data_IF_941654752160
#
_entry.id   IF_941654752160
#
_cell.length_a   1.000
_cell.length_b   1.000
_cell.length_c   1.000
_cell.angle_alpha   90.00
_cell.angle_beta   90.00
_cell.angle_gamma   90.00
#
_symmetry.space_group_name_H-M   'P 1'
#
loop_
_entity.id
_entity.type
_entity.pdbx_description
1 polymer ?
#
# COMPACT_ATOMS: atom_id res chain seq x y z
N UNK A 1 31.41 -9.75 -16.64
CA UNK A 1 30.33 -9.79 -15.41
C UNK A 1 29.26 -10.86 -15.81
N UNK A 2 29.02 -12.26 -15.26
CA UNK A 2 27.99 -12.92 -15.12
C UNK A 2 26.73 -12.84 -15.36
N UNK A 3 26.33 -13.05 -16.61
CA UNK A 3 24.89 -12.37 -17.50
C UNK A 3 23.54 -12.24 -16.06
N UNK A 4 22.93 -11.73 -15.85
CA UNK A 4 21.97 -11.88 -14.47
C UNK A 4 20.83 -12.77 -15.19
N UNK A 5 19.85 -13.28 -14.13
CA UNK A 5 19.26 -14.03 -14.70
C UNK A 5 18.03 -13.36 -15.21
N UNK A 6 17.69 -13.96 -15.91
CA UNK A 6 16.26 -13.17 -17.21
C UNK A 6 15.43 -12.61 -16.03
N UNK A 7 14.30 -11.75 -16.54
CA UNK A 7 13.12 -11.18 -15.25
C UNK A 7 12.27 -11.76 -15.04
N UNK A 8 11.76 -12.55 -16.31
CA UNK A 8 10.67 -13.59 -16.32
C UNK A 8 10.95 -15.16 -15.28
N UNK A 9 11.88 -15.55 -15.53
CA UNK A 9 12.78 -16.54 -14.68
C UNK A 9 12.62 -16.47 -12.58
N UNK A 10 13.18 -14.97 -12.38
CA UNK A 10 13.22 -14.64 -11.27
C UNK A 10 11.59 -14.41 -10.88
N UNK A 11 10.99 -14.21 -11.49
CA UNK A 11 9.46 -13.93 -11.23
C UNK A 11 8.97 -15.17 -11.07
N UNK A 12 9.00 -16.21 -11.87
CA UNK A 12 8.41 -17.36 -12.37
C UNK A 12 8.75 -18.16 -10.80
N UNK A 13 10.19 -18.25 -10.56
CA UNK A 13 11.01 -18.49 -9.32
C UNK A 13 10.57 -17.93 -7.71
N UNK A 14 10.15 -16.92 -7.78
CA UNK A 14 9.62 -16.07 -6.63
C UNK A 14 8.48 -16.59 -6.30
N UNK A 15 7.15 -16.97 -7.71
CA UNK A 15 6.17 -17.22 -7.43
C UNK A 15 5.81 -18.57 -7.12
N UNK A 16 6.94 -19.51 -7.25
CA UNK A 16 7.06 -21.17 -6.82
C UNK A 16 7.23 -20.94 -5.37
N UNK A 17 8.56 -20.36 -5.32
CA UNK A 17 8.81 -20.19 -3.93
C UNK A 17 7.87 -19.56 -2.68
N UNK A 18 7.11 -18.77 -3.23
CA UNK A 18 6.04 -17.98 -2.57
C UNK A 18 4.68 -19.44 -2.32
N UNK A 19 4.30 -20.16 -2.86
CA UNK A 19 3.22 -21.07 -3.28
C UNK A 19 3.61 -22.30 -2.67
N UNK A 20 4.48 -22.44 -2.29
CA UNK A 20 5.20 -23.37 -2.03
C UNK A 20 4.47 -24.40 -0.80
N UNK A 21 4.56 -25.83 -1.23
CA UNK A 21 3.69 -26.52 -0.41
C UNK A 21 4.51 -27.06 1.37
N UNK A 22 4.22 -27.10 2.36
CA UNK A 22 4.28 -27.29 3.83
C UNK A 22 5.15 -28.15 3.65
N UNK A 23 6.60 -27.58 4.41
CA UNK A 23 7.37 -28.94 4.87
C UNK A 23 8.59 -28.25 3.33
N UNK A 24 8.51 -27.80 2.12
CA UNK A 24 9.03 -28.00 1.30
C UNK A 24 10.23 -26.39 1.19
N UNK A 25 11.77 -26.43 1.22
CA UNK A 25 12.56 -25.45 1.79
C UNK A 25 12.86 -24.78 0.75
N UNK A 26 13.30 -23.25 0.97
CA UNK A 26 13.62 -22.31 -0.02
C UNK A 26 14.88 -23.20 -0.71
N UNK A 27 15.76 -23.67 0.05
CA UNK A 27 17.02 -24.55 -0.75
C UNK A 27 16.97 -25.57 -1.43
N UNK A 28 15.58 -26.10 -1.25
CA UNK A 28 15.42 -27.09 -1.99
C UNK A 28 14.53 -26.69 -3.54
N UNK A 29 14.00 -25.24 -3.49
CA UNK A 29 13.34 -25.05 -4.60
C UNK A 29 14.44 -23.96 -5.85
N UNK A 30 15.49 -23.69 -4.74
CA UNK A 30 17.08 -22.85 -5.26
C UNK A 30 17.60 -23.71 -6.14
N UNK A 31 18.04 -25.46 -5.59
CA UNK A 31 18.34 -26.80 -6.30
C UNK A 31 17.83 -27.20 -7.47
N UNK A 32 16.37 -27.25 -7.05
CA UNK A 32 15.50 -27.44 -8.23
C UNK A 32 16.01 -26.71 -9.52
N UNK A 33 15.33 -24.78 -9.30
CA UNK A 33 15.80 -24.15 -10.19
C UNK A 33 17.09 -24.50 -10.44
N UNK A 34 18.52 -24.37 -9.92
CA UNK A 34 19.65 -24.04 -10.25
C UNK A 34 20.19 -22.71 -9.80
N UNK A 35 19.24 -22.22 -8.78
CA UNK A 35 20.02 -20.85 -8.35
C UNK A 35 20.48 -21.16 -6.44
N UNK A 36 21.61 -20.14 -6.43
CA UNK A 36 21.71 -20.49 -5.19
C UNK A 36 21.28 -19.63 -3.68
N UNK A 37 20.56 -20.62 -2.91
CA UNK A 37 19.16 -20.05 -2.17
C UNK A 37 19.47 -18.72 -1.32
N UNK A 38 20.87 -18.17 -1.25
CA UNK A 38 20.87 -16.83 -1.26
C UNK A 38 20.14 -15.38 -2.00
N UNK A 39 20.20 -16.30 -3.47
CA UNK A 39 20.43 -15.31 -4.68
C UNK A 39 18.34 -15.21 -4.14
N UNK A 40 18.14 -16.46 -4.06
CA UNK A 40 16.39 -16.82 -4.21
C UNK A 40 15.56 -15.74 -2.71
N UNK A 41 16.59 -15.70 -1.75
CA UNK A 41 16.09 -15.10 -0.59
C UNK A 41 16.37 -13.57 -0.53
N UNK A 42 16.71 -13.25 -1.88
CA UNK A 42 17.39 -11.79 -2.25
C UNK A 42 16.08 -11.02 -2.97
N UNK A 43 15.74 -11.88 -4.09
CA UNK A 43 14.54 -11.59 -4.87
C UNK A 43 12.96 -11.85 -4.10
N UNK A 44 12.73 -12.88 -3.11
CA UNK A 44 12.28 -12.95 -2.10
C UNK A 44 11.58 -11.56 -1.47
N UNK A 45 12.61 -11.23 -0.92
CA UNK A 45 12.96 -9.76 -0.18
C UNK A 45 12.76 -8.61 -0.91
N UNK A 46 12.95 -8.28 -2.16
CA UNK A 46 12.57 -7.37 -3.34
C UNK A 46 11.39 -7.46 -3.53
N UNK A 47 10.70 -8.70 -3.99
CA UNK A 47 9.91 -8.77 -4.13
C UNK A 47 8.52 -8.46 -3.43
N UNK A 48 9.19 -8.51 -2.05
CA UNK A 48 8.15 -8.33 -1.10
C UNK A 48 8.19 -6.49 -0.66
N UNK A 49 9.01 -5.91 -0.59
CA UNK A 49 9.30 -4.58 -1.29
C UNK A 49 8.72 -3.83 -2.27
N UNK A 50 8.88 -4.69 -3.29
CA UNK A 50 8.29 -4.02 -4.37
C UNK A 50 6.56 -4.65 -4.38
N UNK A 51 6.34 -5.70 -3.98
CA UNK A 51 4.77 -5.20 -3.44
C UNK A 51 4.40 -4.38 -2.06
N UNK A 52 5.30 -4.02 -1.57
CA UNK A 52 4.99 -2.77 -0.58
C UNK A 52 4.94 -1.22 -0.99
N UNK A 53 5.71 -1.58 -2.10
CA UNK A 53 6.53 -0.16 -2.96
C UNK A 53 6.00 -0.10 -4.11
N UNK A 54 5.03 -1.07 -5.27
CA UNK A 54 4.06 -1.07 -6.19
C UNK A 54 2.42 -0.78 -5.58
N UNK A 55 2.22 0.39 -5.60
CA UNK A 55 1.83 1.08 -7.20
C UNK A 55 2.54 1.99 -7.67
N UNK A 56 2.98 1.59 -8.75
CA UNK A 56 3.21 2.74 -10.14
C UNK A 56 1.71 3.57 -10.46
N UNK A 57 0.47 3.12 -10.16
CA UNK A 57 -0.68 4.22 -9.76
C UNK A 57 -0.98 4.74 -8.82
N UNK A 58 0.29 5.37 -8.15
CA UNK A 58 -0.26 5.77 -6.71
C UNK A 58 -0.22 7.69 -6.85
N UNK A 59 0.52 7.72 -7.98
CA UNK A 59 0.77 9.27 -8.71
C UNK A 59 -0.49 9.78 -8.78
N UNK A 60 -1.78 9.20 -9.14
CA UNK A 60 -2.66 9.66 -9.69
C UNK A 60 -3.86 9.68 -8.54
N UNK A 61 -3.89 8.01 -8.00
CA UNK A 61 -4.62 8.07 -6.26
C UNK A 61 -3.96 8.87 -5.13
N UNK A 62 -2.57 9.49 -4.98
CA UNK A 62 -2.02 9.82 -3.93
C UNK A 62 -2.68 11.61 -4.41
N UNK A 63 -2.88 11.59 -5.45
CA UNK A 63 -3.29 13.57 -5.79
C UNK A 63 -4.72 13.51 -5.50
N UNK A 64 -5.40 12.68 -5.78
CA UNK A 64 -7.17 12.42 -5.35
C UNK A 64 -7.33 12.14 -4.34
N UNK A 65 -6.55 11.39 -3.44
CA UNK A 65 -6.75 11.16 -1.72
C UNK A 65 -6.01 12.71 -1.62
N UNK A 66 -5.20 13.67 -1.35
CA UNK A 66 -4.80 14.51 -1.12
C UNK A 66 -6.01 15.82 -1.38
N UNK A 67 -6.74 15.52 -2.72
CA UNK A 67 -7.58 16.28 -2.71
C UNK A 67 -8.81 16.45 -2.04
N UNK A 68 -9.07 15.19 -1.81
CA UNK A 68 -10.11 14.60 -1.18
C UNK A 68 -10.14 15.08 0.30
N UNK A 69 -8.89 14.80 1.25
CA UNK A 69 -8.61 15.34 2.00
C UNK A 69 -8.71 16.70 2.40
N UNK A 70 -7.97 17.54 2.03
CA UNK A 70 -8.27 19.21 1.36
C UNK A 70 -9.58 19.52 1.51
N UNK A 71 -10.59 18.53 0.71
CA UNK A 71 -12.03 19.30 1.01
C UNK A 71 -12.47 18.78 1.78
N UNK A 72 -12.48 17.77 2.48
CA UNK A 72 -12.93 17.16 3.57
C UNK A 72 -12.79 18.15 4.76
N UNK A 73 -11.08 18.62 5.17
CA UNK A 73 -11.54 19.56 5.90
C UNK A 73 -11.67 20.83 5.73
N UNK A 74 -11.77 21.30 4.86
CA UNK A 74 -12.82 22.31 4.34
C UNK A 74 -13.88 22.03 4.70
N UNK A 75 -14.67 21.45 4.53
CA UNK A 75 -16.33 20.79 4.80
C UNK A 75 -16.50 20.63 6.31
N UNK A 76 -15.94 19.96 6.97
CA UNK A 76 -15.91 19.82 8.26
C UNK A 76 -15.58 21.40 9.07
N UNK A 77 -14.69 22.22 8.28
CA UNK A 77 -14.86 23.78 8.81
C UNK A 77 -16.16 24.48 8.89
N UNK A 78 -16.62 24.34 7.40
CA UNK A 78 -17.82 25.02 7.43
C UNK A 78 -19.02 24.30 8.11
N UNK A 79 -18.96 22.70 8.12
CA UNK A 79 -20.00 21.98 9.17
C UNK A 79 -19.87 22.68 10.95
N UNK A 80 -18.95 23.35 11.13
CA UNK A 80 -18.30 23.24 12.86
C UNK A 80 -18.99 24.98 12.79
N UNK A 81 -18.80 25.90 11.54
CA UNK A 81 -19.35 27.10 11.83
C UNK A 81 -20.42 26.95 11.55
N UNK A 82 -21.51 26.36 10.83
CA UNK A 82 -22.85 26.10 10.72
C UNK A 82 -23.64 25.26 11.92
N UNK A 83 -23.06 24.72 12.77
CA UNK A 83 -23.46 24.23 14.15
C UNK A 83 -22.93 25.51 14.84
N UNK A 84 -22.10 26.30 14.95
CA UNK A 84 -21.61 27.09 16.05
C UNK A 84 -23.21 28.93 15.84
N UNK A 85 -23.47 28.60 14.44
CA UNK A 85 -24.34 29.46 14.32
C UNK A 85 -25.68 29.14 14.54
N UNK A 86 -25.97 27.91 14.32
CA UNK A 86 -27.16 27.30 14.61
C UNK A 86 -27.35 27.17 16.13
N UNK A 87 -26.45 27.12 17.18
CA UNK A 87 -26.57 27.50 18.39
C UNK A 87 -26.61 28.66 19.04
N UNK A 88 -25.91 29.28 18.33
CA UNK A 88 -26.24 31.28 18.80
C UNK A 88 -27.21 31.39 18.40
N UNK A 89 -27.92 31.08 17.17
CA UNK A 89 -29.55 31.51 16.51
C UNK A 89 -30.31 30.17 17.59
N UNK A 90 -30.17 29.34 17.89
CA UNK A 90 -31.61 28.61 19.19
C UNK A 90 -30.92 29.15 20.13
N UNK A 91 -30.44 29.86 20.82
CA UNK A 91 -30.03 30.61 22.59
C UNK A 91 -30.61 31.95 22.06
N UNK A 92 -30.29 32.39 20.82
CA UNK A 92 -31.43 33.90 20.50
C UNK A 92 -32.79 33.66 20.63
N UNK A 93 -33.58 32.85 20.16
CA UNK A 93 -34.67 32.25 20.00
C UNK A 93 -35.19 31.71 21.57
N UNK A 94 -34.66 31.73 22.34
CA UNK A 94 -34.89 31.45 24.25
C UNK A 94 -35.91 32.37 24.18
N UNK A 95 -37.16 32.46 24.89
CA UNK A 95 -38.16 33.57 25.19
C UNK A 95 -37.36 33.83 26.77
N UNK A 96 -36.82 35.34 27.29
CA UNK A 96 -36.67 35.41 28.78
C UNK A 96 -37.80 35.23 29.11
N UNK A 97 -37.37 34.54 30.56
CA UNK A 97 -38.22 34.12 31.56
C UNK A 97 -38.59 35.31 32.80
#
# INVERSE_FOLDING_TARGET
MPKPYPKEFREDVVRVARNREPGVTLEQIAADFGVHPITLSKWLRSAGTDEGARPASASGESAELREAHKRIRLLEQENEVLRRAAAYLSQANLPAK
#
